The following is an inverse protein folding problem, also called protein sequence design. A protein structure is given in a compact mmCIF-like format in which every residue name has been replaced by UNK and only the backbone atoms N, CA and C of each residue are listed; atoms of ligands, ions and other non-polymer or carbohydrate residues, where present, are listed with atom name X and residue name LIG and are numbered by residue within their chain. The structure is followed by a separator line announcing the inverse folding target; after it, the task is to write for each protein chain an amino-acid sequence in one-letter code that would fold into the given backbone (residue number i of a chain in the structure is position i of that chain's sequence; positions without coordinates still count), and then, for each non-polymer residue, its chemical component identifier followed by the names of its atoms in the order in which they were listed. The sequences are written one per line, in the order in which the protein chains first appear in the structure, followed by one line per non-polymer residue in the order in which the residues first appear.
data_IF_738515518083
#
_entry.id   IF_738515518083
#
_cell.length_a   1.000
_cell.length_b   1.000
_cell.length_c   1.000
_cell.angle_alpha   90.00
_cell.angle_beta   90.00
_cell.angle_gamma   90.00
#
_symmetry.space_group_name_H-M   'P 1'
#
loop_
_entity.id
_entity.type
_entity.pdbx_description
1 polymer ?
#
# COMPACT_ATOMS: atom_id res chain seq x y z
N UNK A 1 -7.94 -10.59 -5.89
CA UNK A 1 -6.78 -11.39 -6.14
C UNK A 1 -7.47 -11.80 -7.16
N UNK A 2 -6.43 -11.83 -8.34
CA UNK A 2 -7.01 -12.27 -10.15
C UNK A 2 -6.10 -13.33 -9.98
N UNK A 3 -6.49 -14.70 -10.08
CA UNK A 3 -5.76 -16.06 -9.59
C UNK A 3 -5.02 -16.31 -10.96
N UNK A 4 -5.42 -16.49 -11.98
CA UNK A 4 -4.67 -17.02 -13.36
C UNK A 4 -3.41 -15.78 -13.60
N UNK A 5 -3.20 -14.69 -13.03
CA UNK A 5 -1.97 -13.95 -13.73
C UNK A 5 -1.60 -13.76 -11.86
N UNK A 6 -1.80 -14.29 -10.70
CA UNK A 6 -1.42 -13.79 -9.23
C UNK A 6 -0.90 -12.39 -9.31
N UNK A 7 -1.95 -11.49 -9.59
CA UNK A 7 -2.52 -9.88 -9.56
C UNK A 7 -3.31 -9.89 -8.34
N UNK A 8 -2.89 -9.27 -7.33
CA UNK A 8 -3.45 -8.33 -6.31
C UNK A 8 -3.54 -6.98 -6.74
N UNK A 9 -4.53 -6.87 -6.60
CA UNK A 9 -5.34 -5.61 -6.73
C UNK A 9 -5.89 -4.71 -5.69
N UNK A 10 -5.23 -3.56 -5.31
CA UNK A 10 -5.44 -2.78 -3.65
C UNK A 10 -5.70 -1.63 -4.33
N UNK A 11 -6.62 -1.02 -3.59
CA UNK A 11 -6.83 0.72 -3.96
C UNK A 11 -6.84 1.29 -2.86
N UNK A 12 -7.34 1.94 -1.83
CA UNK A 12 -6.75 3.03 -0.52
C UNK A 12 -5.86 2.25 0.62
N UNK A 13 -5.68 0.82 0.23
CA UNK A 13 -4.71 0.12 1.64
C UNK A 13 -3.31 0.30 0.87
N UNK A 14 -2.97 0.74 0.15
CA UNK A 14 -1.70 1.48 -0.50
C UNK A 14 -1.91 2.57 -1.45
N UNK A 15 -1.81 4.16 -1.17
CA UNK A 15 -1.47 4.72 -2.04
C UNK A 15 0.15 4.98 -2.46
N UNK A 16 0.50 5.21 -3.48
CA UNK A 16 2.17 5.45 -3.96
C UNK A 16 2.14 6.43 -5.27
N UNK A 17 1.67 7.80 -4.70
CA UNK A 17 1.76 8.28 -5.39
C UNK A 17 3.04 8.91 -5.74
N UNK A 18 2.86 9.13 -7.57
CA UNK A 18 4.57 9.53 -8.16
C UNK A 18 4.83 11.09 -8.04
N UNK A 19 5.56 11.50 -7.01
CA UNK A 19 5.85 12.91 -6.74
C UNK A 19 5.50 14.16 -7.75
N UNK A 20 6.20 13.71 -9.43
CA UNK A 20 5.68 14.53 -10.72
C UNK A 20 4.95 14.69 -10.88
N UNK A 21 3.55 13.86 -10.67
CA UNK A 21 2.28 13.94 -11.18
C UNK A 21 1.19 14.64 -10.43
N UNK A 22 1.65 15.27 -8.84
CA UNK A 22 0.88 16.08 -8.16
C UNK A 22 1.90 17.72 -8.05
N UNK A 23 0.80 18.55 -8.01
CA UNK A 23 0.71 19.80 -8.36
C UNK A 23 1.37 20.05 -6.59
N UNK A 24 2.46 21.48 -6.76
CA UNK A 24 3.33 21.47 -5.09
C UNK A 24 2.17 21.35 -3.58
N UNK A 25 1.67 22.07 -3.72
CA UNK A 25 0.91 21.50 -2.53
C UNK A 25 -0.01 20.13 -1.86
N UNK A 26 -0.12 19.57 -3.72
CA UNK A 26 -0.74 18.11 -2.87
C UNK A 26 0.60 17.42 -2.86
N UNK A 27 1.84 17.60 -3.24
CA UNK A 27 3.04 17.19 -2.86
C UNK A 27 3.44 16.93 -1.38
N UNK A 28 3.04 18.32 -0.82
CA UNK A 28 2.94 18.22 0.98
C UNK A 28 2.22 17.46 1.38
N UNK A 29 0.86 17.35 1.50
CA UNK A 29 -0.05 16.66 1.65
C UNK A 29 0.00 15.13 1.90
N UNK A 30 0.51 14.82 0.90
CA UNK A 30 1.23 13.11 0.34
C UNK A 30 2.16 12.81 1.08
N UNK A 31 3.11 13.38 0.83
CA UNK A 31 4.49 13.58 1.97
C UNK A 31 3.95 13.45 3.48
N UNK A 32 2.82 14.41 4.07
CA UNK A 32 2.27 14.16 5.10
C UNK A 32 1.52 13.05 5.56
N UNK A 33 0.97 12.57 5.17
CA UNK A 33 0.34 11.04 4.32
C UNK A 33 1.36 10.18 4.75
N UNK A 34 2.10 9.87 4.03
CA UNK A 34 3.30 9.33 3.35
C UNK A 34 2.86 8.01 2.35
N UNK A 35 2.45 8.75 1.40
CA UNK A 35 1.69 8.17 0.46
C UNK A 35 2.49 8.23 -0.70
N UNK A 36 3.56 8.67 -0.88
CA UNK A 36 4.44 8.87 -1.97
C UNK A 36 5.46 7.78 -2.27
N UNK A 37 5.67 7.59 -3.74
CA UNK A 37 5.87 7.07 -4.10
C UNK A 37 7.62 7.84 -4.44
N UNK A 38 9.19 6.55 -3.43
CA UNK A 38 8.80 5.06 -3.74
C UNK A 38 8.44 4.79 -2.41
N UNK A 39 7.66 5.29 -1.50
CA UNK A 39 8.03 4.55 0.13
C UNK A 39 5.94 4.34 -0.10
N UNK A 40 5.61 4.99 -0.80
CA UNK A 40 3.44 4.39 -0.46
C UNK A 40 3.21 3.42 0.38
N UNK A 41 2.01 3.63 1.20
CA UNK A 41 1.67 3.18 2.05
C UNK A 41 -0.16 3.19 2.51
N UNK A 42 -0.15 2.95 3.46
CA UNK A 42 -1.86 3.03 4.13
C UNK A 42 -1.50 4.67 4.28
N UNK A 43 -2.26 5.79 3.62
CA UNK A 43 -2.72 6.67 4.61
C UNK A 43 -2.76 7.19 6.01
N UNK A 44 -2.32 8.06 6.65
CA UNK A 44 -1.80 8.40 7.80
C UNK A 44 -2.84 8.49 8.85
N UNK A 45 -4.08 8.58 7.72
CA UNK A 45 -5.61 8.75 8.87
C UNK A 45 -5.96 7.43 9.04
N UNK A 46 -6.00 6.71 7.74
CA UNK A 46 -6.19 5.00 7.44
C UNK A 46 -5.61 3.93 8.78
N UNK A 47 -3.92 4.74 8.83
CA UNK A 47 -3.41 4.04 10.31
C UNK A 47 -3.47 4.56 11.30
N UNK A 48 -4.13 5.55 11.68
CA UNK A 48 -4.89 5.93 12.92
C UNK A 48 -6.29 5.31 13.38
N UNK A 49 -7.02 5.19 11.80
CA UNK A 49 -8.22 4.62 12.20
C UNK A 49 -8.27 2.81 13.19
N UNK A 50 -7.11 2.08 12.17
CA UNK A 50 -6.47 1.04 13.12
C UNK A 50 -5.93 1.05 14.45
N UNK A 51 -5.53 2.43 14.98
CA UNK A 51 -4.94 2.51 16.41
C UNK A 51 -5.78 1.39 17.14
N UNK A 52 -5.10 0.43 17.85
CA UNK A 52 -5.81 -0.32 18.92
C UNK A 52 -6.18 -1.72 18.45
N UNK A 53 -6.03 -1.57 17.16
CA UNK A 53 -6.89 -2.43 16.17
C UNK A 53 -5.79 -3.40 15.37
N UNK A 54 -4.40 -3.07 15.37
CA UNK A 54 -3.70 -3.51 14.91
C UNK A 54 -3.17 -5.30 14.12
N UNK A 55 -3.85 -6.14 15.25
CA UNK A 55 -4.01 -7.58 15.01
C UNK A 55 -4.87 -7.49 14.24
N UNK A 56 -5.79 -6.99 13.72
CA UNK A 56 -6.79 -7.19 12.82
C UNK A 56 -6.12 -7.02 11.65
N UNK A 57 -5.64 -5.59 11.37
CA UNK A 57 -5.03 -5.67 10.41
C UNK A 57 -3.66 -6.89 9.65
N UNK A 58 -2.90 -6.75 10.38
CA UNK A 58 -2.20 -8.20 10.64
C UNK A 58 -2.65 -9.26 10.26
N UNK A 59 -3.57 -9.66 10.53
CA UNK A 59 -4.26 -11.50 10.46
C UNK A 59 -4.81 -10.77 8.81
N UNK A 60 -5.90 -9.63 8.89
CA UNK A 60 -5.79 -9.29 7.14
C UNK A 60 -4.76 -9.38 6.42
N UNK A 61 -3.48 -8.99 6.69
CA UNK A 61 -2.15 -8.66 5.77
C UNK A 61 -1.60 -10.55 5.82
N UNK A 62 -1.78 -10.91 6.79
CA UNK A 62 -1.13 -12.32 6.69
C UNK A 62 -1.72 -12.81 5.90
N UNK A 63 -3.18 -12.96 5.11
CA UNK A 63 -4.18 -13.78 4.43
C UNK A 63 -3.98 -13.07 2.94
N UNK A 64 -3.39 -11.56 2.22
CA UNK A 64 -3.23 -11.20 1.45
C UNK A 64 -1.65 -12.17 1.02
N UNK A 65 -0.83 -12.07 2.14
CA UNK A 65 0.64 -12.71 1.96
C UNK A 65 0.48 -14.03 1.75
N UNK A 66 -0.52 -15.36 2.14
CA UNK A 66 -0.76 -16.22 1.88
C UNK A 66 -1.24 -16.42 0.17
N UNK A 67 -1.43 -15.74 -0.36
CA UNK A 67 -2.09 -15.42 -1.67
C UNK A 67 -0.81 -15.60 -2.97
N UNK A 68 0.62 -15.27 -1.86
CA UNK A 68 1.75 -15.42 -3.10
C UNK A 68 1.64 -14.52 -4.29
N UNK A 69 1.40 -13.29 -3.68
CA UNK A 69 1.22 -12.10 -5.32
C UNK A 69 2.35 -12.08 -6.10
N UNK A 70 2.47 -12.02 -6.59
CA UNK A 70 3.71 -12.00 -8.11
C UNK A 70 3.69 -10.38 -8.64
N UNK A 71 2.56 -9.72 -8.01
CA UNK A 71 2.24 -8.43 -8.95
C UNK A 71 1.37 -7.44 -8.02
N UNK A 72 1.54 -5.88 -7.79
CA UNK A 72 0.17 -5.53 -6.86
C UNK A 72 0.26 -4.56 -8.07
N UNK A 73 -1.34 -4.61 -8.39
CA UNK A 73 -1.92 -3.26 -9.18
C UNK A 73 -2.33 -2.12 -7.88
N UNK A 74 -1.89 -1.09 -7.71
CA UNK A 74 -2.61 0.06 -7.29
C UNK A 74 -3.58 1.13 -7.95
N UNK A 75 -5.15 0.88 -6.88
CA UNK A 75 -5.78 2.37 -7.44
C UNK A 75 -5.17 3.44 -7.48
N UNK A 76 -4.22 4.00 -7.01
CA UNK A 76 -3.53 5.47 -6.58
C UNK A 76 -2.46 5.24 -6.93
N UNK A 77 -1.52 5.88 -7.82
CA UNK A 77 -0.07 5.76 -8.05
C UNK A 77 0.32 4.73 -8.89
N UNK A 78 1.58 4.80 -8.59
CA UNK A 78 2.66 3.48 -9.29
C UNK A 78 2.48 2.55 -8.64
N UNK A 79 2.45 1.25 -9.53
CA UNK A 79 1.89 -0.15 -9.12
C UNK A 79 3.08 -0.60 -9.02
N UNK A 80 3.12 -2.11 -8.90
CA UNK A 80 4.70 -3.02 -8.70
C UNK A 80 4.05 -3.89 -9.56
N UNK A 81 5.17 -4.19 -10.71
CA UNK A 81 5.33 -5.05 -11.62
C UNK A 81 5.86 -6.53 -11.08
N UNK A 82 6.89 -6.60 -10.01
CA UNK A 82 7.14 -7.16 -9.59
C UNK A 82 7.56 -7.24 -7.86
N UNK A 83 8.26 -8.31 -7.65
CA UNK A 83 8.67 -8.11 -5.92
C UNK A 83 7.39 -7.57 -4.90
N UNK A 84 6.19 -8.09 -5.68
CA UNK A 84 5.37 -7.65 -4.74
C UNK A 84 4.78 -7.95 -3.39
N UNK A 85 5.89 -9.47 -2.63
CA UNK A 85 5.94 -9.86 -1.56
C UNK A 85 6.68 -8.80 -0.74
N UNK A 86 7.74 -8.36 -1.13
CA UNK A 86 8.56 -7.44 -0.66
C UNK A 86 8.08 -5.74 -0.54
N UNK A 87 7.32 -5.41 -1.51
CA UNK A 87 6.29 -4.20 -1.70
C UNK A 87 5.68 -4.46 -0.62
N UNK A 88 4.66 -5.44 -0.66
CA UNK A 88 3.62 -5.54 0.47
C UNK A 88 4.12 -5.50 1.97
N UNK A 89 5.57 -6.44 2.52
CA UNK A 89 5.95 -5.80 3.41
C UNK A 89 6.48 -4.53 3.80
N UNK A 90 6.92 -4.02 2.54
CA UNK A 90 7.20 -2.28 2.95
C UNK A 90 5.97 -1.98 3.28
N UNK A 91 5.10 -1.94 2.97
CA UNK A 91 3.75 -0.68 2.54
C UNK A 91 3.27 -1.12 4.05
N UNK A 92 3.21 -2.81 4.65
CA UNK A 92 2.27 -2.57 5.86
C UNK A 92 2.88 -2.87 6.96
N UNK A 93 4.35 -2.71 7.16
CA UNK A 93 5.37 -2.62 7.76
C UNK A 93 4.58 -1.64 9.37
N UNK A 94 3.98 -0.82 9.05
CA UNK A 94 3.21 0.05 10.05
C UNK A 94 2.14 -0.85 10.66
N UNK A 95 2.18 -2.46 10.70
CA UNK A 95 1.10 -3.00 11.10
C UNK A 95 1.84 -3.83 12.65
N UNK A 96 3.18 -3.87 12.46
CA UNK A 96 4.01 -4.37 13.67
C UNK A 96 3.93 -5.74 12.93
#
# INVERSE_FOLDING_TARGET
FHRASATLILADLIENFERAKLTRGMRWLARLGGVLDPDGKAPLDMRMAFMGRKPVARKAFERIMAWHPQRVILGHGRWYAENAEAELRRAFRWVG
#
